data_IF_449104661954
#
_entry.id   IF_449104661954
#
_cell.length_a   1.000
_cell.length_b   1.000
_cell.length_c   1.000
_cell.angle_alpha   90.00
_cell.angle_beta   90.00
_cell.angle_gamma   90.00
#
_symmetry.space_group_name_H-M   'P 1'
#
loop_
_entity.id
_entity.type
_entity.pdbx_description
1 polymer ?
#
# COMPACT_ATOMS: atom_id res chain seq x y z
N UNK A 1 74.45 -21.36 -29.05
CA UNK A 1 74.17 -19.75 -28.61
C UNK A 1 72.89 -19.99 -28.54
N UNK A 2 72.25 -19.57 -27.48
CA UNK A 2 70.81 -19.88 -27.25
C UNK A 2 70.56 -18.67 -26.54
N UNK A 3 69.80 -17.60 -27.80
CA UNK A 3 68.51 -16.78 -27.31
C UNK A 3 67.76 -16.73 -26.20
N UNK A 4 67.58 -15.93 -24.90
CA UNK A 4 66.56 -16.05 -24.21
C UNK A 4 65.09 -15.12 -24.68
N UNK A 5 64.34 -15.83 -24.85
CA UNK A 5 63.30 -15.52 -24.75
C UNK A 5 63.06 -14.13 -24.38
N UNK A 6 62.05 -13.11 -24.40
CA UNK A 6 61.96 -11.89 -23.98
C UNK A 6 60.25 -12.40 -23.34
N UNK A 7 60.03 -12.04 -21.84
CA UNK A 7 58.49 -11.97 -21.70
C UNK A 7 57.75 -10.61 -22.32
N UNK A 8 56.57 -11.19 -23.30
CA UNK A 8 55.54 -9.91 -23.88
C UNK A 8 54.81 -9.28 -22.71
N UNK A 9 55.21 -8.54 -21.80
CA UNK A 9 54.71 -7.35 -21.19
C UNK A 9 53.73 -7.14 -21.48
N UNK A 10 52.60 -7.39 -21.21
CA UNK A 10 51.30 -7.04 -21.53
C UNK A 10 51.05 -5.51 -20.83
N UNK A 11 51.12 -4.40 -22.15
CA UNK A 11 51.71 -3.18 -21.61
C UNK A 11 49.82 -3.13 -21.22
N UNK A 12 49.31 -2.78 -20.15
CA UNK A 12 48.15 -2.30 -20.08
C UNK A 12 48.42 -0.36 -20.42
N UNK A 13 47.64 0.13 -21.14
CA UNK A 13 47.79 1.03 -21.56
C UNK A 13 47.02 2.26 -20.55
N UNK A 14 48.06 3.25 -20.32
CA UNK A 14 47.65 4.18 -19.25
C UNK A 14 46.08 4.60 -20.20
N UNK A 15 45.71 4.74 -19.15
CA UNK A 15 43.86 4.72 -18.75
C UNK A 15 44.03 6.48 -18.75
N UNK A 16 43.63 7.10 -19.63
CA UNK A 16 43.78 9.09 -19.75
C UNK A 16 42.96 9.03 -18.21
N UNK A 17 43.31 10.40 -17.26
CA UNK A 17 42.89 10.78 -16.43
C UNK A 17 41.11 11.26 -16.44
N UNK A 18 41.26 12.12 -17.45
CA UNK A 18 39.93 12.62 -17.69
C UNK A 18 39.38 11.53 -17.99
N UNK A 19 39.20 10.17 -18.56
CA UNK A 19 38.21 9.38 -19.22
C UNK A 19 37.93 8.44 -17.94
N UNK A 20 38.91 8.05 -16.89
CA UNK A 20 38.23 7.58 -15.56
C UNK A 20 37.54 8.38 -15.03
N UNK A 21 37.78 10.29 -14.94
CA UNK A 21 36.78 10.81 -14.17
C UNK A 21 35.58 10.45 -14.98
N UNK A 22 35.42 11.04 -16.48
CA UNK A 22 34.02 10.84 -16.87
C UNK A 22 33.57 9.62 -16.87
N UNK A 23 34.30 8.21 -16.36
CA UNK A 23 33.42 6.88 -16.03
C UNK A 23 32.92 7.16 -14.50
N UNK A 24 33.54 7.48 -13.98
CA UNK A 24 33.14 7.85 -12.41
C UNK A 24 31.82 8.86 -12.25
N UNK A 25 31.91 9.81 -12.92
CA UNK A 25 30.67 10.76 -13.31
C UNK A 25 29.14 9.73 -13.74
N UNK A 26 29.49 9.06 -15.18
CA UNK A 26 28.88 8.55 -15.22
C UNK A 26 28.42 7.30 -14.51
N UNK A 27 29.10 6.66 -13.99
CA UNK A 27 28.56 5.41 -13.00
C UNK A 27 27.73 5.77 -11.70
N UNK A 28 28.50 7.40 -10.86
CA UNK A 28 27.52 7.83 -9.64
C UNK A 28 26.68 8.70 -10.21
N UNK A 29 26.21 9.03 -11.43
CA UNK A 29 24.81 9.42 -11.80
C UNK A 29 23.75 8.12 -12.03
N UNK A 30 24.34 7.10 -13.10
CA UNK A 30 23.13 6.04 -13.14
C UNK A 30 23.43 5.60 -11.82
N UNK A 31 23.99 5.19 -10.64
CA UNK A 31 23.56 4.96 -9.75
C UNK A 31 22.43 5.44 -8.71
N UNK A 32 22.62 6.72 -8.68
CA UNK A 32 21.80 7.88 -8.30
C UNK A 32 20.39 8.23 -8.75
N UNK A 33 20.60 7.68 -10.11
CA UNK A 33 18.91 7.37 -10.97
C UNK A 33 18.32 6.13 -10.58
N UNK A 34 18.90 5.03 -10.46
CA UNK A 34 18.73 4.07 -9.77
C UNK A 34 18.07 3.63 -8.46
N UNK A 35 19.02 4.46 -7.54
CA UNK A 35 18.13 4.66 -6.04
C UNK A 35 17.03 5.37 -5.71
N UNK A 36 17.20 6.90 -6.76
CA UNK A 36 16.01 7.73 -7.04
C UNK A 36 14.47 6.93 -7.68
N UNK A 37 14.80 6.26 -8.73
CA UNK A 37 13.68 5.49 -9.04
C UNK A 37 13.59 4.33 -8.23
N UNK A 38 14.38 3.47 -7.47
CA UNK A 38 13.64 2.38 -6.26
C UNK A 38 13.09 3.40 -5.03
N UNK A 39 13.57 4.24 -4.56
CA UNK A 39 12.70 5.38 -3.53
C UNK A 39 11.03 5.52 -3.90
N UNK A 40 11.06 6.41 -5.65
CA UNK A 40 9.96 6.25 -6.06
C UNK A 40 8.86 5.29 -5.90
N UNK A 41 9.38 4.57 -6.25
CA UNK A 41 8.82 3.00 -6.42
C UNK A 41 8.21 2.48 -5.26
N UNK A 42 9.17 2.23 -4.04
CA UNK A 42 8.28 2.02 -2.97
C UNK A 42 7.32 3.12 -2.13
N UNK A 43 7.77 4.15 -2.60
CA UNK A 43 6.95 5.31 -2.06
C UNK A 43 5.41 5.22 -2.31
N UNK A 44 5.37 4.93 -3.58
CA UNK A 44 4.18 4.61 -4.44
C UNK A 44 3.29 3.09 -4.05
N UNK A 45 4.21 2.25 -3.50
CA UNK A 45 3.94 0.73 -3.20
C UNK A 45 3.14 0.64 -2.00
N UNK A 46 3.58 2.25 -0.76
CA UNK A 46 2.99 2.31 0.47
C UNK A 46 1.86 3.05 0.26
N UNK A 47 1.71 3.39 -0.52
CA UNK A 47 0.48 4.28 -0.70
C UNK A 47 -1.17 3.48 -0.88
N UNK A 48 -1.70 3.20 0.24
CA UNK A 48 -2.71 2.67 0.07
C UNK A 48 -3.93 3.40 -0.40
N UNK A 49 -4.26 2.90 -1.58
CA UNK A 49 -5.26 3.40 -2.30
C UNK A 49 -6.57 2.87 -1.22
N UNK A 50 -7.51 4.54 -1.22
CA UNK A 50 -8.89 4.39 -0.89
C UNK A 50 -9.75 3.60 -1.19
N UNK A 51 -10.25 2.41 -1.33
CA UNK A 51 -11.33 1.69 -2.10
C UNK A 51 -12.40 1.50 -1.51
N UNK A 52 -13.45 1.35 -2.08
CA UNK A 52 -14.85 0.79 -1.94
C UNK A 52 -15.48 -0.97 -2.04
N UNK A 53 -15.85 -1.53 -1.19
CA UNK A 53 -16.16 -2.70 -1.29
C UNK A 53 -16.64 -3.22 -2.68
N UNK A 54 -17.22 -2.56 -3.37
CA UNK A 54 -17.47 -2.65 -5.07
C UNK A 54 -16.19 -3.10 -6.00
N UNK A 55 -15.11 -2.06 -5.53
CA UNK A 55 -14.04 -1.73 -6.49
C UNK A 55 -13.12 -3.12 -6.02
N UNK A 56 -13.04 -3.43 -4.76
CA UNK A 56 -11.91 -4.19 -3.70
C UNK A 56 -12.87 -5.80 -4.17
N UNK A 57 -14.30 -5.71 -4.39
CA UNK A 57 -14.33 -7.47 -4.73
C UNK A 57 -14.17 -7.42 -6.53
N UNK A 58 -14.13 -6.46 -7.18
CA UNK A 58 -14.07 -6.31 -8.88
C UNK A 58 -12.06 -6.93 -9.07
N UNK A 59 -11.12 -5.61 -8.76
CA UNK A 59 -9.70 -5.80 -9.18
C UNK A 59 -8.44 -5.77 -7.59
N UNK A 60 -9.37 -6.47 -6.92
CA UNK A 60 -8.66 -6.81 -5.59
C UNK A 60 -7.22 -7.71 -6.42
N UNK A 61 -6.08 -7.32 -6.20
CA UNK A 61 -4.93 -7.95 -6.50
C UNK A 61 -4.25 -8.46 -4.85
N UNK A 62 -3.66 -10.36 -4.94
CA UNK A 62 -3.23 -10.62 -4.00
C UNK A 62 -2.08 -10.05 -3.02
N UNK A 63 -1.92 -10.12 -2.22
CA UNK A 63 -1.03 -9.38 -1.88
C UNK A 63 -0.88 -7.98 -1.60
N UNK A 64 -1.44 -7.31 -2.22
CA UNK A 64 -1.62 -5.52 -1.87
C UNK A 64 -2.40 -5.03 -0.80
N UNK A 65 -2.29 -4.18 -0.40
CA UNK A 65 -2.90 -3.25 0.72
C UNK A 65 -3.56 -2.45 0.05
N UNK A 66 -4.84 -2.57 0.65
CA UNK A 66 -6.14 -1.59 -0.15
C UNK A 66 -6.49 -1.24 1.10
N UNK A 67 -6.75 0.44 1.65
CA UNK A 67 -7.61 0.87 2.25
C UNK A 67 -9.46 1.00 2.27
N UNK A 68 -9.68 -0.16 2.80
CA UNK A 68 -11.01 -0.55 2.73
C UNK A 68 -12.09 0.55 3.41
N UNK A 69 -12.97 1.11 2.58
CA UNK A 69 -13.47 2.36 3.42
C UNK A 69 -15.08 1.37 3.47
N UNK A 70 -16.14 1.86 3.91
CA UNK A 70 -17.56 1.41 3.74
C UNK A 70 -18.01 1.28 5.31
N UNK A 71 -19.11 0.68 5.55
CA UNK A 71 -20.19 0.86 6.62
C UNK A 71 -20.13 -0.79 6.94
N UNK A 72 -19.74 -0.99 7.99
CA UNK A 72 -20.05 -2.50 8.79
C UNK A 72 -21.99 -2.93 8.60
N UNK A 73 -22.11 -4.32 8.16
CA UNK A 73 -23.42 -4.77 7.80
C UNK A 73 -23.92 -5.07 9.00
N UNK A 74 -25.52 -4.77 9.26
CA UNK A 74 -25.79 -5.03 10.63
C UNK A 74 -26.26 -6.88 10.70
N UNK A 75 -25.79 -7.61 11.68
CA UNK A 75 -25.79 -8.72 11.90
C UNK A 75 -24.56 -9.90 11.19
N UNK A 76 -23.82 -8.97 10.40
CA UNK A 76 -22.38 -9.51 10.19
C UNK A 76 -21.21 -10.33 11.12
N UNK A 77 -21.30 -9.21 12.65
CA UNK A 77 -19.93 -9.08 13.55
C UNK A 77 -19.50 -10.41 14.28
N UNK A 78 -19.00 -11.13 13.95
CA UNK A 78 -18.62 -12.42 14.75
C UNK A 78 -17.47 -11.95 15.49
N UNK A 79 -17.40 -12.76 16.62
CA UNK A 79 -15.96 -12.74 17.65
C UNK A 79 -15.06 -13.54 17.04
N UNK A 80 -14.02 -13.77 16.83
CA UNK A 80 -13.07 -14.50 16.10
C UNK A 80 -11.94 -14.34 17.72
N UNK A 81 -11.19 -15.57 17.83
CA UNK A 81 -9.39 -15.22 18.44
C UNK A 81 -8.69 -14.39 18.62
N UNK A 82 -8.79 -13.46 19.06
CA UNK A 82 -7.92 -11.51 18.67
C UNK A 82 -8.83 -11.01 18.25
N UNK A 83 -9.88 -11.04 18.00
CA UNK A 83 -10.26 -10.06 16.79
C UNK A 83 -11.64 -10.28 16.74
N UNK A 84 -12.00 -9.51 15.21
CA UNK A 84 -13.14 -9.86 14.54
C UNK A 84 -13.54 -9.73 13.24
N UNK A 85 -14.51 -11.13 13.12
CA UNK A 85 -14.81 -11.17 11.51
C UNK A 85 -16.51 -9.75 11.37
N UNK A 86 -16.19 -9.42 10.25
CA UNK A 86 -17.42 -8.78 9.76
C UNK A 86 -17.68 -8.75 8.19
N UNK A 87 -18.90 -7.94 8.06
CA UNK A 87 -18.99 -7.59 6.33
C UNK A 87 -18.73 -6.11 6.31
N UNK A 88 -18.01 -5.53 5.13
CA UNK A 88 -18.18 -4.07 5.32
C UNK A 88 -18.82 -3.69 3.83
N UNK A 89 -19.89 -3.08 3.77
CA UNK A 89 -20.57 -2.83 2.48
C UNK A 89 -19.95 -1.51 1.64
N UNK A 90 -20.65 -0.86 0.36
CA UNK A 90 -20.52 -0.10 0.32
C UNK A 90 -21.57 1.35 0.72
N UNK A 91 -21.29 2.08 0.92
CA UNK A 91 -22.36 3.55 1.68
C UNK A 91 -23.93 3.34 1.01
N UNK A 92 -23.96 3.34 -0.48
CA UNK A 92 -25.33 3.49 -1.62
C UNK A 92 -24.90 2.13 -2.17
N UNK A 93 -24.16 0.90 -2.08
CA UNK A 93 -24.48 0.09 -2.73
C UNK A 93 -25.14 -1.55 -1.44
N UNK A 94 -25.29 -2.64 -2.47
CA UNK A 94 -25.30 -3.94 -1.84
C UNK A 94 -24.28 -4.74 -1.83
N UNK A 95 -23.01 -4.48 -2.37
CA UNK A 95 -21.76 -5.11 -2.44
C UNK A 95 -21.10 -5.37 -1.22
N UNK A 96 -21.03 -6.53 -0.86
CA UNK A 96 -20.31 -6.40 0.70
C UNK A 96 -19.35 -7.36 0.66
N UNK A 97 -17.81 -7.24 1.23
CA UNK A 97 -16.81 -7.94 1.05
C UNK A 97 -16.56 -8.70 2.80
N UNK A 98 -16.39 -9.82 2.66
CA UNK A 98 -15.72 -9.99 3.86
C UNK A 98 -14.55 -9.83 4.81
N UNK A 99 -14.39 -9.25 6.08
CA UNK A 99 -12.90 -8.80 6.69
C UNK A 99 -12.88 -9.62 8.11
N UNK A 100 -11.78 -10.08 7.75
CA UNK A 100 -11.03 -10.83 9.05
C UNK A 100 -10.13 -9.81 9.81
N UNK A 101 -10.25 -9.20 10.64
CA UNK A 101 -9.59 -8.51 11.52
C UNK A 101 -9.20 -8.88 12.99
N UNK A 102 -7.63 -9.12 13.08
CA UNK A 102 -7.17 -9.65 13.97
C UNK A 102 -6.18 -7.85 15.30
N UNK A 103 -6.75 -7.60 16.45
CA UNK A 103 -6.35 -6.41 16.88
C UNK A 103 -6.80 -6.37 17.52
N UNK A 104 -6.70 -4.47 18.13
CA UNK A 104 -7.46 -3.57 19.52
C UNK A 104 -8.71 -3.41 18.03
N UNK A 105 -10.07 -3.52 19.03
CA UNK A 105 -11.37 -3.25 18.09
C UNK A 105 -11.52 -1.39 18.63
N UNK A 106 -12.02 -0.58 17.79
CA UNK A 106 -11.63 0.86 18.50
C UNK A 106 -13.28 0.58 18.92
N UNK A 107 -13.45 1.24 20.40
CA UNK A 107 -14.86 1.51 21.09
C UNK A 107 -15.99 2.15 20.52
N UNK A 108 -15.89 3.14 19.61
CA UNK A 108 -17.26 3.16 18.62
C UNK A 108 -17.20 1.94 17.34
N UNK A 109 -16.32 0.88 17.54
CA UNK A 109 -17.26 -0.12 16.34
C UNK A 109 -18.28 -0.79 17.01
N UNK A 110 -19.31 -0.45 15.94
CA UNK A 110 -20.96 -0.68 15.65
C UNK A 110 -20.96 -1.37 14.50
N UNK A 111 -21.88 -2.10 14.05
CA UNK A 111 -22.62 -2.94 12.96
C UNK A 111 -23.57 -1.40 12.62
N UNK A 112 -23.40 -1.04 10.95
CA UNK A 112 -24.04 0.13 10.18
C UNK A 112 -23.57 1.77 10.40
N UNK A 113 -21.92 1.65 11.32
CA UNK A 113 -21.35 2.26 11.37
C UNK A 113 -20.02 2.44 9.97
N UNK A 114 -19.76 3.41 10.32
CA UNK A 114 -18.70 3.67 8.84
C UNK A 114 -17.03 3.19 8.92
N UNK A 115 -16.79 2.49 8.66
CA UNK A 115 -15.17 2.14 9.16
C UNK A 115 -14.35 2.36 7.82
N UNK A 116 -12.93 2.26 8.27
CA UNK A 116 -11.49 2.49 7.62
C UNK A 116 -10.92 1.25 7.94
N UNK A 117 -10.29 0.16 7.03
CA UNK A 117 -9.24 -0.49 7.81
C UNK A 117 -8.64 -0.97 6.54
N UNK A 118 -7.23 -1.06 6.54
CA UNK A 118 -6.05 -1.47 5.70
C UNK A 118 -6.45 -2.97 6.03
N UNK A 119 -6.53 -3.56 4.14
CA UNK A 119 -6.92 -5.21 3.91
C UNK A 119 -6.05 -5.27 3.08
N UNK A 120 -5.48 -7.11 2.87
CA UNK A 120 -4.87 -7.13 2.21
C UNK A 120 -5.81 -8.62 1.66
N UNK A 121 -6.15 -9.00 0.50
CA UNK A 121 -6.54 -10.06 -0.01
C UNK A 121 -6.03 -11.61 0.06
N UNK A 122 -6.29 -12.37 0.81
CA UNK A 122 -6.26 -13.89 1.02
C UNK A 122 -7.15 -14.69 1.04
N UNK A 123 -7.00 -15.30 -0.76
CA UNK A 123 -8.27 -16.25 -1.14
C UNK A 123 -9.25 -14.89 -1.58
N UNK A 124 -10.74 -15.68 -0.67
CA UNK A 124 -12.06 -15.12 -0.86
C UNK A 124 -12.42 -14.15 0.07
N UNK A 125 -11.57 -14.07 1.41
CA UNK A 125 -11.24 -13.43 2.36
C UNK A 125 -10.22 -11.93 2.55
N UNK A 126 -10.55 -11.15 2.80
CA UNK A 126 -9.91 -9.67 3.37
C UNK A 126 -9.38 -9.54 4.97
N UNK A 127 -8.22 -9.93 4.88
CA UNK A 127 -7.07 -10.04 5.92
C UNK A 127 -7.22 -7.98 6.40
N UNK A 128 -7.15 -7.95 7.74
CA UNK A 128 -7.15 -6.18 7.81
C UNK A 128 -5.86 -6.27 8.74
N UNK A 129 -5.13 -5.16 8.17
CA UNK A 129 -3.55 -5.27 9.40
C UNK A 129 -4.08 -4.43 10.39
N UNK A 130 -3.32 -5.02 12.23
CA UNK A 130 -3.46 -4.59 13.36
C UNK A 130 -3.01 -2.98 12.94
N UNK A 131 -4.10 -2.58 13.98
CA UNK A 131 -4.58 -1.92 14.05
C UNK A 131 -4.46 -0.18 13.57
N UNK A 132 -5.10 -0.92 12.36
CA UNK A 132 -5.56 -0.33 11.02
C UNK A 132 -7.09 -0.11 11.23
N UNK A 133 -7.61 -0.42 11.80
CA UNK A 133 -9.06 -0.10 12.07
C UNK A 133 -9.68 0.89 12.80
N UNK A 134 -10.27 2.01 11.46
CA UNK A 134 -10.63 3.28 12.32
C UNK A 134 -11.63 3.28 12.41
N UNK A 135 -12.82 3.83 13.07
CA UNK A 135 -14.60 3.98 13.46
C UNK A 135 -14.48 5.21 13.16
N UNK A 136 -15.34 6.11 11.91
CA UNK A 136 -15.54 7.28 11.64
C UNK A 136 -16.54 7.20 12.70
N UNK A 137 -16.89 8.96 13.41
CA UNK A 137 -17.66 8.89 14.40
C UNK A 137 -18.37 10.31 13.22
N UNK A 138 -19.95 9.69 13.17
CA UNK A 138 -20.69 10.57 12.64
C UNK A 138 -20.80 11.87 13.01
N UNK A 139 -20.10 12.71 12.27
CA UNK A 139 -20.17 14.15 12.54
C UNK A 139 -21.55 14.63 12.51
N UNK A 140 -22.51 15.41 13.27
CA UNK A 140 -23.60 15.87 12.94
C UNK A 140 -23.47 16.99 12.57
N UNK A 141 -22.75 17.65 11.67
CA UNK A 141 -22.76 18.32 10.47
C UNK A 141 -24.06 18.12 9.50
N UNK A 142 -25.71 18.12 9.85
CA UNK A 142 -26.58 17.99 9.23
C UNK A 142 -26.58 19.87 8.79
N UNK A 143 -26.19 19.70 7.46
CA UNK A 143 -26.67 21.09 7.10
C UNK A 143 -28.20 21.39 7.00
N UNK A 144 -28.65 22.32 8.33
CA UNK A 144 -29.39 22.61 8.21
C UNK A 144 -29.41 24.16 7.35
N UNK A 145 -29.81 23.78 6.32
CA UNK A 145 -30.02 25.04 5.25
C UNK A 145 -31.06 26.03 6.08
N UNK A 146 -30.99 27.26 6.16
CA UNK A 146 -31.47 27.76 6.97
C UNK A 146 -32.35 28.26 5.73
N UNK A 147 -34.24 28.12 5.71
CA UNK A 147 -35.22 27.72 5.02
C UNK A 147 -35.27 29.72 4.99
N UNK A 148 -34.77 30.38 4.27
CA UNK A 148 -35.43 32.14 3.56
C UNK A 148 -36.82 31.43 3.95
N UNK A 149 -37.75 32.40 5.05
CA UNK A 149 -38.80 32.39 4.85
C UNK A 149 -38.78 34.04 3.83
N UNK A 150 -39.67 33.89 2.71
CA UNK A 150 -39.92 35.35 2.22
C UNK A 150 -41.63 35.90 3.20
#
# INVERSE_FOLDING_TARGET
MAYPAAPFGILKPPMNPARKRRIRLVVALSAAVVLTSALIYTSFSASSEAVTPSRLASSAAAGRAYQLTGKVVDGSVEDIPGGKSFRVRDRNGSISVPVRYVGAVPDPFREGREVIVTVRKEGATFVGERDSLVTKCPSKFSDKQPSQRS
#
